data_IF_722312993257
#
_entry.id   IF_722312993257
#
_cell.length_a   1.000
_cell.length_b   1.000
_cell.length_c   1.000
_cell.angle_alpha   90.00
_cell.angle_beta   90.00
_cell.angle_gamma   90.00
#
_symmetry.space_group_name_H-M   'P 1'
#
loop_
_entity.id
_entity.type
_entity.pdbx_description
1 polymer ?
#
# COMPACT_ATOMS: atom_id res chain seq x y z
N UNK A 1 -7.88 26.19 64.81
CA UNK A 1 -8.27 24.94 63.90
C UNK A 1 -9.13 25.71 62.63
N UNK A 2 -8.06 24.81 61.75
CA UNK A 2 -7.57 25.40 60.22
C UNK A 2 -8.71 23.98 59.58
N UNK A 3 -9.35 24.95 58.50
CA UNK A 3 -10.22 24.54 57.57
C UNK A 3 -9.30 24.81 55.92
N UNK A 4 -8.38 23.75 55.51
CA UNK A 4 -8.07 23.96 54.17
C UNK A 4 -8.53 23.59 53.33
N UNK A 5 -8.32 24.38 52.35
CA UNK A 5 -8.69 24.16 50.47
C UNK A 5 -9.45 23.27 50.22
N UNK A 6 -10.11 23.44 49.34
CA UNK A 6 -10.68 22.94 48.13
C UNK A 6 -10.90 23.40 46.74
N UNK A 7 -10.26 23.52 45.61
CA UNK A 7 -11.33 23.43 44.36
C UNK A 7 -10.68 24.80 43.70
N UNK A 8 -9.28 24.72 43.20
CA UNK A 8 -9.02 25.40 41.78
C UNK A 8 -8.69 24.99 40.46
N UNK A 9 -9.89 24.21 39.60
CA UNK A 9 -9.47 23.67 38.76
C UNK A 9 -10.70 23.90 37.51
N UNK A 10 -11.64 25.36 37.58
CA UNK A 10 -12.45 25.49 37.01
C UNK A 10 -12.95 27.18 36.10
N UNK A 11 -11.80 26.73 35.90
CA UNK A 11 -11.69 28.49 34.98
C UNK A 11 -11.41 28.73 33.91
N UNK A 12 -11.70 27.66 32.37
CA UNK A 12 -10.97 27.29 31.32
C UNK A 12 -12.27 26.98 30.13
N UNK A 13 -13.26 27.04 30.55
CA UNK A 13 -14.46 27.07 29.57
C UNK A 13 -15.63 28.30 30.05
N UNK A 14 -15.78 28.66 28.63
CA UNK A 14 -16.49 29.87 28.14
C UNK A 14 -16.04 31.37 27.73
N UNK A 15 -15.73 31.52 26.32
CA UNK A 15 -15.97 32.28 25.29
C UNK A 15 -15.23 31.91 23.85
N UNK A 16 -16.02 31.81 23.14
CA UNK A 16 -17.04 32.43 22.25
C UNK A 16 -18.00 31.73 21.10
N UNK A 17 -19.28 31.82 21.06
CA UNK A 17 -20.07 31.52 20.42
C UNK A 17 -20.54 32.81 19.39
N UNK A 18 -20.66 32.52 18.12
CA UNK A 18 -21.81 33.62 17.28
C UNK A 18 -20.90 34.95 16.76
N UNK A 19 -20.64 34.72 15.61
CA UNK A 19 -20.56 35.83 14.26
C UNK A 19 -21.32 34.96 13.27
N UNK A 20 -22.56 35.54 12.82
CA UNK A 20 -23.29 34.60 11.50
C UNK A 20 -23.20 35.62 10.09
N UNK A 21 -23.39 34.85 9.13
CA UNK A 21 -24.16 35.71 7.73
C UNK A 21 -23.30 36.64 7.24
N UNK A 22 -22.86 35.76 5.56
CA UNK A 22 -23.69 35.94 4.77
C UNK A 22 -22.98 37.44 3.58
N UNK A 23 -22.85 36.63 2.59
CA UNK A 23 -22.62 37.57 1.20
C UNK A 23 -22.41 36.80 -0.03
N UNK A 24 -23.65 35.62 -0.88
CA UNK A 24 -23.38 35.54 -2.14
C UNK A 24 -23.07 36.88 -3.05
N UNK A 25 -21.94 36.67 -4.02
CA UNK A 25 -21.88 37.17 -5.69
C UNK A 25 -21.97 36.78 -6.24
N UNK A 26 -21.98 36.06 -7.58
CA UNK A 26 -21.97 35.93 -8.99
C UNK A 26 -21.19 36.74 -9.67
N UNK A 27 -21.12 36.41 -10.79
CA UNK A 27 -20.70 36.77 -12.09
C UNK A 27 -18.95 37.67 -12.40
N UNK A 28 -18.64 37.39 -13.24
CA UNK A 28 -18.95 36.93 -15.13
C UNK A 28 -17.65 36.39 -15.78
N UNK A 29 -18.45 35.89 -16.92
CA UNK A 29 -17.22 35.00 -17.73
C UNK A 29 -17.11 36.52 -18.92
N UNK A 30 -15.54 36.11 -19.57
CA UNK A 30 -15.40 36.12 -20.61
C UNK A 30 -13.67 36.18 -21.25
N UNK A 31 -13.74 35.11 -21.83
CA UNK A 31 -13.15 34.15 -22.52
C UNK A 31 -11.76 35.55 -23.53
N UNK A 32 -10.56 34.93 -23.96
CA UNK A 32 -9.97 35.21 -24.72
C UNK A 32 -9.10 34.24 -25.00
N UNK A 33 -8.98 32.81 -26.51
CA UNK A 33 -8.41 32.21 -26.63
C UNK A 33 -7.14 32.67 -27.37
N UNK A 34 -6.11 31.99 -27.51
CA UNK A 34 -5.24 31.63 -28.92
C UNK A 34 -4.37 30.73 -28.69
N UNK A 35 -3.90 30.24 -29.78
CA UNK A 35 -3.64 28.92 -30.26
C UNK A 35 -1.98 28.60 -30.21
N UNK A 36 -1.61 27.28 -30.04
CA UNK A 36 -0.77 26.92 -30.64
C UNK A 36 0.47 26.83 -29.83
N UNK A 37 1.12 25.44 -29.37
CA UNK A 37 2.62 24.40 -30.03
C UNK A 37 2.28 23.45 -29.28
N UNK A 38 2.45 22.03 -30.35
CA UNK A 38 2.86 20.75 -30.35
C UNK A 38 2.71 20.03 -28.89
N UNK A 39 2.10 19.47 -28.98
CA UNK A 39 1.81 18.11 -27.99
C UNK A 39 2.34 17.07 -29.09
N UNK A 40 3.56 16.32 -28.90
CA UNK A 40 3.56 15.01 -28.81
C UNK A 40 3.41 14.41 -27.93
N UNK A 41 2.56 13.83 -27.23
CA UNK A 41 2.09 12.95 -26.37
C UNK A 41 2.71 11.46 -26.98
N UNK A 42 3.78 11.02 -26.44
CA UNK A 42 4.58 9.53 -26.78
C UNK A 42 3.50 9.14 -25.76
N UNK A 43 2.65 8.17 -26.34
CA UNK A 43 1.86 6.92 -25.73
C UNK A 43 3.08 6.03 -25.42
N UNK A 44 3.74 5.57 -24.18
CA UNK A 44 4.55 4.08 -23.51
C UNK A 44 4.57 3.86 -22.49
N UNK A 45 3.93 3.14 -22.47
CA UNK A 45 3.45 2.14 -20.78
C UNK A 45 2.17 1.27 -20.41
N UNK A 46 1.72 0.53 -21.92
CA UNK A 46 0.75 -0.16 -22.21
C UNK A 46 1.27 -1.47 -20.94
N UNK A 47 0.96 -1.89 -19.78
CA UNK A 47 1.11 -2.88 -18.94
C UNK A 47 0.04 -4.02 -19.53
N UNK A 48 0.78 -4.79 -20.46
CA UNK A 48 0.36 -6.07 -20.70
C UNK A 48 1.24 -6.95 -19.27
N UNK A 49 0.47 -7.91 -18.38
CA UNK A 49 1.11 -8.40 -17.71
C UNK A 49 1.42 -9.92 -19.16
N UNK A 50 2.50 -9.71 -19.34
CA UNK A 50 3.04 -11.55 -19.76
C UNK A 50 3.52 -12.10 -19.13
N UNK A 51 2.66 -13.57 -19.46
CA UNK A 51 2.77 -15.06 -18.48
C UNK A 51 4.28 -15.13 -18.47
N UNK A 52 4.84 -15.83 -17.29
CA UNK A 52 6.26 -16.58 -17.26
C UNK A 52 5.89 -17.43 -17.89
N UNK A 53 6.24 -17.88 -19.55
CA UNK A 53 6.24 -19.14 -19.57
C UNK A 53 8.08 -19.64 -19.48
N UNK A 54 8.10 -20.95 -19.00
CA UNK A 54 9.31 -21.00 -19.18
C UNK A 54 10.16 -21.29 -20.73
N UNK A 55 11.40 -20.68 -20.60
CA UNK A 55 12.03 -21.02 -21.55
C UNK A 55 12.21 -22.40 -22.37
N UNK A 56 11.80 -23.00 -23.23
CA UNK A 56 12.25 -24.84 -23.58
C UNK A 56 13.18 -24.85 -24.73
N UNK A 57 14.10 -25.13 -24.69
CA UNK A 57 15.32 -25.53 -25.70
C UNK A 57 14.86 -26.64 -26.19
N UNK A 58 13.86 -25.79 -27.75
CA UNK A 58 14.07 -26.92 -29.44
C UNK A 58 15.39 -27.78 -29.52
N UNK A 59 14.75 -28.82 -29.48
CA UNK A 59 15.99 -29.91 -30.14
C UNK A 59 14.57 -31.34 -30.96
N UNK A 60 14.01 -30.97 -32.28
CA UNK A 60 14.32 -31.80 -33.01
C UNK A 60 13.23 -32.82 -32.81
N UNK A 61 12.51 -33.24 -33.91
CA UNK A 61 11.37 -34.01 -34.34
C UNK A 61 11.30 -35.57 -33.72
N UNK A 62 9.81 -36.06 -33.35
CA UNK A 62 9.57 -37.10 -33.91
C UNK A 62 7.80 -37.46 -33.88
N UNK A 63 7.41 -38.30 -34.98
CA UNK A 63 6.22 -38.68 -35.35
C UNK A 63 5.36 -39.48 -34.58
N UNK A 64 4.20 -38.39 -35.29
CA UNK A 64 2.57 -39.86 -35.14
C UNK A 64 2.06 -40.45 -33.82
N UNK A 65 1.22 -39.79 -33.48
CA UNK A 65 -0.46 -40.52 -33.18
C UNK A 65 -1.35 -40.08 -31.74
N UNK A 66 -2.40 -39.64 -32.04
CA UNK A 66 -3.09 -39.46 -31.06
C UNK A 66 -4.07 -40.91 -30.32
N UNK A 67 -4.36 -41.06 -29.18
CA UNK A 67 -5.49 -41.33 -29.14
C UNK A 67 -6.04 -40.74 -27.67
N UNK A 68 -7.24 -40.55 -27.71
CA UNK A 68 -7.82 -40.28 -25.97
C UNK A 68 -8.11 -40.37 -24.99
N UNK A 69 -8.47 -40.01 -24.20
CA UNK A 69 -8.73 -40.46 -22.61
C UNK A 69 -7.17 -40.06 -21.73
N UNK A 70 -7.12 -39.20 -21.04
CA UNK A 70 -7.03 -39.29 -19.34
C UNK A 70 -7.61 -37.77 -19.19
N UNK A 71 -8.54 -37.92 -18.25
CA UNK A 71 -8.81 -36.78 -17.41
C UNK A 71 -7.21 -36.49 -16.53
N UNK A 72 -6.68 -35.15 -16.47
CA UNK A 72 -5.79 -34.82 -15.72
C UNK A 72 -6.10 -34.06 -14.30
N UNK A 73 -6.17 -34.60 -13.61
CA UNK A 73 -7.04 -33.90 -12.64
C UNK A 73 -5.80 -32.83 -11.73
N UNK A 74 -6.43 -31.81 -12.23
CA UNK A 74 -5.20 -30.83 -11.55
C UNK A 74 -5.07 -30.93 -10.06
N UNK A 75 -3.62 -31.37 -10.31
CA UNK A 75 -3.22 -31.45 -8.66
C UNK A 75 -3.47 -30.06 -8.24
N UNK A 76 -4.42 -29.70 -7.07
CA UNK A 76 -4.51 -28.62 -6.38
C UNK A 76 -2.99 -28.72 -5.80
N UNK A 77 -2.33 -27.96 -6.08
CA UNK A 77 -0.63 -27.46 -5.18
C UNK A 77 -0.83 -26.71 -4.00
N UNK A 78 -1.61 -28.37 -3.10
CA UNK A 78 -1.41 -27.51 -1.77
C UNK A 78 -0.11 -27.88 -0.74
N UNK A 79 0.76 -26.48 -1.49
CA UNK A 79 1.40 -25.86 -1.03
C UNK A 79 0.68 -25.56 0.23
N UNK A 80 0.69 -26.13 1.40
CA UNK A 80 -0.31 -26.01 2.71
C UNK A 80 0.64 -24.89 3.70
N UNK A 81 2.11 -24.65 3.16
CA UNK A 81 3.30 -23.86 4.19
C UNK A 81 3.32 -22.60 3.85
N UNK A 82 1.97 -21.85 3.49
CA UNK A 82 2.41 -20.46 3.83
C UNK A 82 1.32 -19.58 4.04
N UNK A 83 0.79 -19.90 5.46
CA UNK A 83 -0.45 -19.09 6.07
C UNK A 83 0.34 -17.97 7.25
N UNK A 84 -0.82 -17.04 6.59
CA UNK A 84 -0.31 -15.51 7.05
C UNK A 84 -1.60 -15.52 7.70
N UNK A 85 -2.20 -16.15 8.42
CA UNK A 85 -3.24 -16.04 9.20
C UNK A 85 -3.86 -17.77 9.64
N UNK A 86 -4.13 -17.58 10.93
CA UNK A 86 -5.29 -18.83 11.04
C UNK A 86 -5.71 -19.02 9.66
N UNK A 87 -5.36 -20.85 9.77
CA UNK A 87 -5.93 -21.43 8.33
C UNK A 87 -7.30 -20.63 8.26
N UNK A 88 -8.09 -20.42 7.13
CA UNK A 88 -9.65 -20.06 6.98
C UNK A 88 -10.12 -18.49 7.59
N UNK A 89 -9.20 -17.75 7.98
CA UNK A 89 -9.09 -16.90 8.04
C UNK A 89 -10.55 -15.90 7.20
N UNK A 90 -11.59 -15.10 7.48
CA UNK A 90 -12.30 -14.94 6.62
C UNK A 90 -13.09 -13.91 7.31
N UNK A 91 -13.15 -12.37 6.38
CA UNK A 91 -13.98 -10.98 6.47
C UNK A 91 -15.46 -11.54 6.70
N UNK A 92 -16.19 -10.90 6.90
CA UNK A 92 -17.79 -10.33 7.76
C UNK A 92 -18.59 -11.04 6.22
N UNK A 93 -17.76 -11.06 5.21
CA UNK A 93 -19.14 -11.53 3.86
C UNK A 93 -18.38 -12.98 3.31
N UNK A 94 -17.09 -13.63 4.46
CA UNK A 94 -17.06 -14.99 4.02
C UNK A 94 -15.72 -15.00 2.97
N UNK A 95 -15.43 -13.85 2.85
CA UNK A 95 -13.91 -13.72 1.93
C UNK A 95 -13.06 -14.06 2.43
N UNK A 96 -11.76 -14.60 1.75
CA UNK A 96 -10.54 -15.01 2.69
C UNK A 96 -9.92 -13.55 2.97
N UNK A 97 -9.39 -13.17 4.18
CA UNK A 97 -8.64 -11.89 4.56
C UNK A 97 -7.23 -11.99 3.90
N UNK A 98 -7.01 -12.90 2.96
CA UNK A 98 -5.42 -13.53 2.11
C UNK A 98 -6.04 -13.27 0.76
N UNK A 99 -6.16 -12.74 -0.09
CA UNK A 99 -6.58 -12.82 -1.32
C UNK A 99 -5.44 -13.42 -2.25
N UNK A 100 -5.31 -14.35 -2.20
CA UNK A 100 -3.99 -14.97 -3.79
C UNK A 100 -4.62 -14.78 -4.88
N UNK A 101 -4.23 -13.05 -5.36
CA UNK A 101 -4.54 -13.24 -6.83
C UNK A 101 -3.47 -14.30 -7.67
N UNK A 102 -3.37 -15.30 -7.32
CA UNK A 102 -2.92 -16.58 -7.98
C UNK A 102 -1.06 -16.34 -8.46
N UNK A 103 -0.58 -15.64 -6.97
CA UNK A 103 0.94 -15.05 -7.38
C UNK A 103 1.05 -13.80 -7.52
N UNK A 104 -0.46 -13.08 -8.57
CA UNK A 104 0.13 -11.49 -8.60
C UNK A 104 -0.47 -10.61 -7.91
N UNK A 105 -0.08 -9.31 -8.65
CA UNK A 105 -1.09 -7.88 -7.83
C UNK A 105 -2.83 -8.24 -8.08
N UNK A 106 -3.38 -8.09 -7.18
CA UNK A 106 -4.69 -8.14 -7.26
C UNK A 106 -5.25 -6.85 -7.93
N UNK A 107 -6.21 -6.91 -8.95
CA UNK A 107 -7.15 -5.76 -9.47
C UNK A 107 -8.01 -5.40 -8.15
N UNK A 108 -8.72 -4.15 -8.23
CA UNK A 108 -9.58 -3.61 -7.88
C UNK A 108 -11.26 -3.82 -7.80
N UNK A 109 -11.90 -4.75 -6.68
CA UNK A 109 -13.10 -4.88 -6.83
C UNK A 109 -14.12 -4.12 -6.94
N UNK A 110 -14.93 -3.57 -7.72
CA UNK A 110 -15.35 -1.87 -7.98
C UNK A 110 -16.85 -1.78 -6.78
N UNK A 111 -17.26 -3.16 -6.06
CA UNK A 111 -17.99 -3.03 -4.84
C UNK A 111 -17.40 -2.92 -3.08
N UNK A 112 -16.25 -3.07 -3.54
CA UNK A 112 -14.95 -3.21 -2.60
C UNK A 112 -14.78 -1.56 -2.33
N UNK A 113 -14.09 -1.42 -3.48
CA UNK A 113 -13.86 0.11 -3.39
C UNK A 113 -14.86 1.35 -3.17
N UNK A 114 -16.15 1.02 -3.52
CA UNK A 114 -17.54 1.90 -3.19
C UNK A 114 -18.09 1.74 -1.66
N UNK A 115 -17.27 0.82 -0.90
CA UNK A 115 -17.31 1.03 0.74
C UNK A 115 -16.33 1.23 1.66
N UNK A 116 -14.89 1.00 1.00
CA UNK A 116 -13.74 1.78 1.92
C UNK A 116 -13.87 2.89 2.78
N UNK A 117 -14.38 4.10 2.19
CA UNK A 117 -14.25 5.12 2.97
C UNK A 117 -15.56 5.12 4.42
N UNK A 118 -16.34 3.68 4.05
CA UNK A 118 -17.48 3.07 5.11
C UNK A 118 -17.22 2.03 5.83
N UNK A 119 -15.97 2.06 5.98
CA UNK A 119 -15.13 0.77 6.61
C UNK A 119 -14.60 0.60 7.95
N UNK A 120 -15.69 0.52 9.26
CA UNK A 120 -14.56 0.80 10.33
C UNK A 120 -12.98 0.03 10.38
N UNK A 121 -12.27 1.70 11.06
CA UNK A 121 -10.95 1.85 10.60
C UNK A 121 -10.46 2.67 9.86
N UNK A 122 -11.32 3.21 8.93
CA UNK A 122 -11.21 4.19 8.28
C UNK A 122 -10.69 5.58 8.65
N UNK A 123 -10.07 6.21 8.05
CA UNK A 123 -9.78 7.51 8.48
C UNK A 123 -9.12 8.37 7.43
N UNK A 124 -8.89 9.90 7.26
CA UNK A 124 -8.66 10.51 6.19
C UNK A 124 -7.55 11.28 6.95
N UNK A 125 -6.84 11.78 5.67
CA UNK A 125 -5.62 13.00 6.46
C UNK A 125 -5.02 13.99 5.34
N UNK A 126 -5.68 14.65 5.09
CA UNK A 126 -4.72 15.40 4.26
C UNK A 126 -5.39 15.13 2.64
N UNK A 127 -6.71 14.96 2.91
CA UNK A 127 -7.81 14.65 1.46
C UNK A 127 -7.16 12.98 0.98
N UNK A 128 -6.30 12.12 1.44
CA UNK A 128 -6.39 10.80 1.45
C UNK A 128 -7.16 9.93 1.99
N UNK A 129 -7.65 8.74 1.86
CA UNK A 129 -8.12 7.66 2.77
C UNK A 129 -7.16 6.64 3.48
N UNK A 130 -7.21 6.43 4.20
CA UNK A 130 -6.67 5.32 4.93
C UNK A 130 -7.32 4.47 5.59
N UNK A 131 -7.03 3.22 5.72
CA UNK A 131 -7.83 2.02 6.65
C UNK A 131 -6.59 1.45 6.99
N UNK A 132 -6.97 1.32 8.49
CA UNK A 132 -6.38 0.68 9.64
C UNK A 132 -6.99 -0.72 9.61
N UNK A 133 -6.22 -2.06 9.78
CA UNK A 133 -6.46 -3.10 9.83
C UNK A 133 -6.95 -3.55 11.46
N UNK A 134 -5.96 -2.95 12.46
CA UNK A 134 -6.02 -2.75 13.99
C UNK A 134 -7.10 -1.85 14.35
N UNK A 135 -7.73 -0.98 13.66
CA UNK A 135 -9.30 -0.05 13.96
C UNK A 135 -10.37 -0.98 12.99
N UNK A 136 -10.23 -2.45 12.70
CA UNK A 136 -11.19 -2.46 11.96
C UNK A 136 -12.32 -3.04 13.17
N UNK A 137 -13.68 -3.06 12.97
CA UNK A 137 -14.63 -3.70 13.99
C UNK A 137 -14.58 -5.36 13.91
N UNK A 138 -14.12 -6.02 12.51
CA UNK A 138 -13.81 -7.06 12.39
C UNK A 138 -12.74 -8.26 13.14
N UNK A 139 -13.28 -9.07 14.05
CA UNK A 139 -12.22 -9.82 14.58
C UNK A 139 -10.85 -9.94 14.15
N UNK A 140 -11.07 -10.69 12.76
CA UNK A 140 -10.48 -11.25 11.79
C UNK A 140 -9.01 -10.22 11.35
N UNK A 141 -10.25 -9.34 11.16
CA UNK A 141 -9.06 -8.45 10.19
C UNK A 141 -8.38 -7.64 11.89
N UNK A 142 -8.98 -7.16 13.03
CA UNK A 142 -7.76 -6.67 13.97
C UNK A 142 -7.04 -7.33 14.08
N UNK A 143 -6.79 -8.77 14.28
CA UNK A 143 -6.05 -9.30 14.58
C UNK A 143 -4.72 -10.43 13.58
N UNK A 144 -5.34 -10.59 12.27
CA UNK A 144 -4.61 -10.22 11.53
C UNK A 144 -3.52 -9.69 11.22
N UNK A 145 -2.37 -10.99 10.53
CA UNK A 145 -1.00 -10.52 10.31
C UNK A 145 -0.41 -10.70 8.97
N UNK A 146 -0.44 -10.18 8.09
CA UNK A 146 -0.22 -10.64 6.79
C UNK A 146 1.36 -10.25 6.54
N UNK A 147 1.56 -11.38 5.69
CA UNK A 147 2.81 -10.64 4.85
C UNK A 147 2.55 -9.75 3.42
N UNK A 148 4.10 -9.12 3.08
CA UNK A 148 4.10 -8.27 2.64
C UNK A 148 3.20 -8.42 1.21
N UNK A 149 2.83 -9.31 0.27
CA UNK A 149 2.49 -9.36 -1.00
C UNK A 149 0.63 -9.52 -0.26
N UNK A 150 0.63 -10.40 0.51
CA UNK A 150 -1.13 -10.60 1.11
C UNK A 150 -1.90 -9.38 1.30
N UNK A 151 -1.09 -8.82 2.20
CA UNK A 151 -1.44 -7.46 2.73
C UNK A 151 -1.34 -6.81 1.66
N UNK A 152 -0.66 -6.32 0.85
CA UNK A 152 -0.77 -5.36 -0.48
C UNK A 152 -1.99 -5.83 -1.04
N UNK A 153 -2.14 -7.15 -1.68
CA UNK A 153 -3.47 -7.25 -2.29
C UNK A 153 -4.73 -7.37 -1.65
N UNK A 154 -4.69 -7.12 -0.09
CA UNK A 154 -6.02 -6.95 0.40
C UNK A 154 -6.38 -5.28 0.22
N UNK A 155 -5.24 -4.52 0.40
CA UNK A 155 -5.61 -3.17 -0.16
C UNK A 155 -6.14 -2.76 -1.61
N UNK A 156 -5.30 -3.58 -2.15
CA UNK A 156 -5.85 -3.65 -4.07
C UNK A 156 -7.09 -3.73 -4.09
N UNK A 157 -7.81 -4.67 -3.69
CA UNK A 157 -9.14 -4.71 -3.61
C UNK A 157 -10.03 -3.50 -3.36
N UNK A 158 -10.10 -3.02 -2.35
CA UNK A 158 -10.46 -1.63 -2.28
C UNK A 158 -9.70 -0.53 -2.77
N UNK A 159 -9.78 -0.30 -4.01
CA UNK A 159 -9.09 0.96 -4.91
C UNK A 159 -8.16 1.95 -4.18
N UNK A 160 -7.37 0.86 -2.90
CA UNK A 160 -6.46 1.20 -2.13
C UNK A 160 -5.05 0.59 -2.52
N UNK A 161 -4.09 1.24 -1.53
CA UNK A 161 -2.65 0.36 -1.77
C UNK A 161 -2.32 0.10 -0.49
N UNK A 162 -0.88 -0.54 -0.31
CA UNK A 162 -0.59 -0.48 1.25
C UNK A 162 0.11 0.97 1.45
N UNK A 163 0.44 1.16 2.46
CA UNK A 163 0.24 2.99 2.70
C UNK A 163 2.26 3.00 2.36
N UNK A 164 1.91 4.43 2.00
CA UNK A 164 3.67 5.02 1.67
C UNK A 164 3.73 5.97 2.59
N UNK A 165 4.91 6.69 2.55
CA UNK A 165 5.24 7.72 3.31
C UNK A 165 6.32 8.85 2.56
N UNK A 166 5.48 9.82 1.93
CA UNK A 166 6.03 10.89 1.11
C UNK A 166 6.57 11.87 2.01
N UNK A 167 6.32 12.09 2.89
CA UNK A 167 6.42 13.05 4.05
C UNK A 167 6.04 12.95 5.72
N UNK A 168 6.82 13.67 6.10
CA UNK A 168 6.80 13.30 7.67
C UNK A 168 5.52 13.82 8.12
N UNK A 169 4.34 14.85 7.89
CA UNK A 169 3.19 14.48 8.68
C UNK A 169 2.49 13.30 8.00
N UNK A 170 2.60 12.86 6.97
CA UNK A 170 1.65 11.48 6.95
C UNK A 170 1.86 10.10 7.43
N UNK A 171 3.41 10.34 8.11
CA UNK A 171 4.03 9.00 8.86
C UNK A 171 3.52 9.46 10.19
N UNK A 172 3.78 10.73 10.59
CA UNK A 172 3.02 11.61 12.14
C UNK A 172 1.79 10.90 12.35
N UNK A 173 0.97 11.12 11.58
CA UNK A 173 -0.73 10.62 11.62
C UNK A 173 -0.84 9.18 11.62
N UNK A 174 -0.04 8.09 10.93
CA UNK A 174 -0.37 7.14 10.95
C UNK A 174 0.31 6.56 12.50
N UNK A 175 1.58 7.04 12.80
CA UNK A 175 1.92 6.58 13.78
C UNK A 175 0.93 6.70 15.23
N UNK A 176 0.20 8.19 15.02
CA UNK A 176 -0.27 8.31 16.29
C UNK A 176 -1.61 7.53 16.61
N UNK A 177 -2.04 6.95 15.53
CA UNK A 177 -3.11 5.66 15.38
C UNK A 177 -2.58 4.55 16.04
N UNK A 178 -1.30 4.08 15.49
CA UNK A 178 -0.92 3.07 15.88
C UNK A 178 0.05 3.15 17.80
N UNK A 179 0.24 4.26 17.97
CA UNK A 179 0.43 4.32 19.18
C UNK A 179 -1.11 4.06 19.89
N UNK A 180 -2.09 4.85 19.66
CA UNK A 180 -3.50 5.01 20.43
C UNK A 180 -3.94 3.36 20.22
N UNK A 181 -4.04 2.42 19.31
CA UNK A 181 -3.64 1.28 19.04
C UNK A 181 -2.99 0.09 19.96
N UNK A 182 -1.78 0.78 20.20
CA UNK A 182 -0.93 -0.42 20.56
C UNK A 182 -0.17 -1.44 19.66
N UNK A 183 -0.13 -0.59 18.94
CA UNK A 183 0.68 -1.31 17.77
C UNK A 183 1.85 -0.82 17.15
N UNK A 184 3.14 -1.60 17.47
CA UNK A 184 4.70 -1.58 17.53
C UNK A 184 4.75 -1.15 15.97
N UNK A 185 4.37 -2.27 14.53
CA UNK A 185 4.67 -2.27 14.07
C UNK A 185 3.62 -2.65 12.80
N UNK A 186 3.83 -1.77 11.36
CA UNK A 186 3.02 -2.19 10.00
C UNK A 186 4.15 -2.23 9.17
N UNK A 187 3.48 -3.44 8.16
CA UNK A 187 4.22 -3.00 6.80
C UNK A 187 3.85 -2.05 5.99
N UNK A 188 4.92 -1.39 5.22
CA UNK A 188 4.77 0.03 4.25
C UNK A 188 4.90 -0.79 2.61
N UNK A 189 5.00 0.00 1.88
CA UNK A 189 4.61 -0.12 0.57
C UNK A 189 5.99 -0.46 -0.44
N UNK A 190 6.75 0.04 0.47
CA UNK A 190 8.30 0.23 0.09
C UNK A 190 8.68 -1.36 -0.36
N UNK A 191 9.40 -1.28 -1.37
CA UNK A 191 9.75 -3.10 -1.90
C UNK A 191 11.01 -2.39 -2.97
N UNK A 192 12.51 -3.39 -2.63
CA UNK A 192 13.50 -3.17 -3.47
C UNK A 192 13.47 -3.83 -4.63
N UNK A 193 13.55 -2.54 -5.73
CA UNK A 193 14.29 -3.40 -6.88
C UNK A 193 15.72 -4.41 -6.60
N UNK A 194 14.98 -5.53 -7.39
CA UNK A 194 15.89 -6.82 -7.13
C UNK A 194 15.40 -7.61 -8.41
N UNK A 195 15.53 -9.22 -8.64
CA UNK A 195 15.56 -10.06 -9.28
C UNK A 195 13.93 -10.07 -10.07
N UNK A 196 13.33 -10.17 -8.76
CA UNK A 196 11.76 -10.51 -8.98
C UNK A 196 11.05 -9.13 -9.81
N UNK A 197 11.42 -8.65 -9.27
CA UNK A 197 11.25 -6.74 -10.09
C UNK A 197 11.71 -6.50 -11.62
N UNK A 198 10.74 -6.01 -12.67
CA UNK A 198 11.68 -5.74 -14.26
C UNK A 198 11.71 -4.50 -13.81
N UNK A 199 13.03 -4.55 -14.51
CA UNK A 199 13.57 -3.35 -15.01
C UNK A 199 14.88 -2.91 -14.43
N UNK A 200 14.89 -3.51 -13.06
CA UNK A 200 15.79 -3.33 -12.07
C UNK A 200 17.47 -2.93 -12.44
N UNK A 201 17.67 -3.66 -13.42
CA UNK A 201 18.75 -2.92 -14.38
C UNK A 201 19.48 -2.17 -14.77
N UNK A 202 18.22 -0.74 -14.81
CA UNK A 202 18.61 0.21 -15.50
C UNK A 202 19.18 1.00 -14.22
N UNK A 203 20.20 1.96 -14.53
CA UNK A 203 21.66 2.09 -14.05
C UNK A 203 21.01 3.46 -12.77
N UNK A 204 19.53 3.83 -13.14
CA UNK A 204 19.11 4.76 -12.03
C UNK A 204 18.75 4.17 -10.43
N UNK A 205 18.81 2.51 -10.78
CA UNK A 205 18.17 1.90 -8.99
C UNK A 205 19.65 1.83 -9.23
N UNK A 206 21.28 1.63 -9.55
CA UNK A 206 22.57 1.22 -8.93
C UNK A 206 22.80 2.27 -8.03
N UNK A 207 23.42 1.94 -7.19
CA UNK A 207 23.21 0.29 -6.25
C UNK A 207 22.07 -0.39 -5.68
N UNK A 208 21.67 -0.87 -6.01
CA UNK A 208 20.31 -1.42 -5.42
C UNK A 208 20.04 -0.80 -4.19
N UNK A 209 20.92 -1.58 -3.22
CA UNK A 209 20.73 -0.92 -1.65
C UNK A 209 20.65 0.22 -1.15
N UNK A 210 21.07 1.23 -2.29
CA UNK A 210 20.69 2.84 -2.00
C UNK A 210 19.87 3.20 -2.95
N UNK A 211 19.88 2.98 -3.99
CA UNK A 211 19.12 4.05 -5.09
C UNK A 211 17.86 3.14 -5.21
N UNK A 212 17.70 1.41 -4.89
CA UNK A 212 16.91 0.53 -5.60
C UNK A 212 15.16 0.47 -4.78
N UNK A 213 15.18 1.41 -3.60
CA UNK A 213 14.12 1.66 -2.95
C UNK A 213 12.67 2.04 -3.61
N UNK A 214 11.75 1.97 -3.84
CA UNK A 214 10.79 2.14 -4.45
C UNK A 214 9.42 2.07 -3.65
N UNK A 215 8.38 3.16 -3.40
CA UNK A 215 7.29 2.52 -3.06
C UNK A 215 6.29 2.02 -4.01
N UNK A 216 6.17 0.84 -3.88
CA UNK A 216 5.36 0.20 -4.35
C UNK A 216 3.51 0.33 -5.04
N UNK A 217 3.21 1.21 -4.08
CA UNK A 217 1.94 2.34 -3.98
C UNK A 217 1.82 3.16 -5.30
N UNK A 218 2.77 4.38 -5.48
CA UNK A 218 2.79 5.25 -6.25
C UNK A 218 3.82 5.21 -7.38
N UNK A 219 4.60 3.96 -7.64
CA UNK A 219 6.15 4.04 -8.10
C UNK A 219 6.89 4.89 -8.16
N UNK A 220 6.97 5.78 -6.97
CA UNK A 220 7.79 6.82 -6.67
C UNK A 220 9.14 5.95 -6.45
N UNK A 221 10.32 6.53 -6.74
CA UNK A 221 11.27 6.11 -5.70
C UNK A 221 11.44 7.02 -4.54
N UNK A 222 11.88 5.87 -3.68
CA UNK A 222 12.28 6.59 -2.19
C UNK A 222 13.54 7.45 -2.48
N UNK A 223 13.86 8.17 -1.84
CA UNK A 223 15.03 8.67 -1.46
C UNK A 223 16.94 7.81 -1.82
N UNK A 224 17.23 7.67 -2.03
CA UNK A 224 18.68 6.71 -1.47
C UNK A 224 18.46 6.43 -0.03
N UNK A 225 18.86 5.72 0.29
CA UNK A 225 18.84 5.03 1.85
C UNK A 225 19.90 5.58 2.23
N UNK A 226 20.98 5.93 2.12
CA UNK A 226 22.03 7.11 2.56
C UNK A 226 22.08 8.47 2.95
N UNK A 227 21.30 9.25 2.34
CA UNK A 227 20.64 10.40 2.41
C UNK A 227 19.93 10.74 3.84
N UNK A 228 20.31 11.66 4.95
CA UNK A 228 19.27 11.78 5.92
C UNK A 228 18.01 12.52 5.58
N UNK A 229 16.92 12.87 6.22
CA UNK A 229 15.85 13.34 6.27
C UNK A 229 16.77 15.33 6.43
N UNK A 230 15.94 15.60 5.64
CA UNK A 230 15.64 17.12 5.85
C UNK A 230 14.68 17.97 4.89
N UNK A 231 14.48 19.22 4.91
CA UNK A 231 13.51 19.88 4.39
C UNK A 231 13.02 19.35 2.79
N UNK A 232 13.74 19.07 2.48
CA UNK A 232 13.43 18.53 1.05
C UNK A 232 13.08 16.94 0.73
N UNK A 233 13.98 16.58 1.51
CA UNK A 233 13.22 14.77 1.06
C UNK A 233 13.33 14.48 2.51
N UNK A 234 12.45 13.43 2.37
CA UNK A 234 11.83 12.52 3.54
C UNK A 234 12.40 11.52 3.44
N UNK A 235 13.25 10.74 4.51
CA UNK A 235 13.73 9.45 4.98
C UNK A 235 14.08 9.31 6.14
N UNK A 236 13.17 8.02 6.94
CA UNK A 236 13.58 7.56 8.13
C UNK A 236 13.89 6.06 8.41
N UNK A 237 14.90 5.63 7.28
CA UNK A 237 15.67 4.65 7.58
C UNK A 237 15.99 4.73 9.39
N UNK A 238 15.95 3.34 9.87
CA UNK A 238 17.09 3.28 11.24
C UNK A 238 17.93 3.32 10.90
N UNK A 239 18.62 4.06 12.43
CA UNK A 239 20.47 3.25 11.90
C UNK A 239 20.88 2.03 11.81
N UNK A 240 22.04 1.94 11.05
CA UNK A 240 22.12 0.79 10.08
C UNK A 240 21.04 0.07 8.88
N UNK A 241 20.11 0.41 8.53
CA UNK A 241 19.22 0.15 7.72
C UNK A 241 19.27 0.95 6.84
N UNK A 242 19.16 0.35 5.18
CA UNK A 242 18.23 -1.15 5.07
C UNK A 242 19.78 -1.74 5.12
N UNK A 243 20.01 -3.05 6.06
CA UNK A 243 20.64 -4.08 5.77
C UNK A 243 20.83 -5.20 5.31
N UNK A 244 19.73 -5.48 4.50
CA UNK A 244 19.27 -6.70 3.53
C UNK A 244 20.28 -7.12 2.60
N UNK A 245 21.00 -8.11 2.62
CA UNK A 245 22.02 -8.62 1.70
C UNK A 245 21.32 -9.28 0.35
N UNK A 246 21.57 -8.54 -0.98
CA UNK A 246 21.66 -9.06 -2.34
C UNK A 246 21.96 -10.50 -1.99
N UNK A 247 21.78 -11.46 -2.68
CA UNK A 247 21.93 -12.54 -2.82
C UNK A 247 22.84 -12.89 -4.65
N UNK A 248 23.86 -13.68 -4.77
CA UNK A 248 24.57 -14.02 -6.04
C UNK A 248 23.46 -14.17 -7.00
N UNK A 249 22.04 -14.75 -6.60
CA UNK A 249 20.98 -14.61 -8.02
C UNK A 249 20.28 -13.18 -7.69
N UNK A 250 20.64 -12.56 -7.10
CA UNK A 250 20.19 -10.80 -7.62
C UNK A 250 19.04 -11.03 -6.58
N UNK A 251 18.38 -11.73 -5.49
CA UNK A 251 16.93 -11.46 -5.31
C UNK A 251 17.84 -10.85 -3.57
N UNK A 252 16.95 -9.96 -3.10
CA UNK A 252 17.08 -9.40 -1.67
C UNK A 252 16.54 -10.77 -0.73
N UNK A 253 17.59 -10.59 0.38
CA UNK A 253 16.89 -11.28 1.37
C UNK A 253 15.89 -10.21 2.45
N UNK A 254 16.34 -8.91 2.29
CA UNK A 254 15.23 -8.34 3.10
C UNK A 254 14.95 -7.20 2.27
N UNK A 255 13.65 -7.57 1.40
CA UNK A 255 13.39 -7.07 -0.36
C UNK A 255 12.25 -6.06 0.45
N UNK A 256 11.50 -6.44 1.40
CA UNK A 256 10.22 -5.55 2.02
C UNK A 256 10.58 -4.00 2.72
N UNK A 257 9.58 -3.38 2.94
CA UNK A 257 9.76 -2.24 3.98
C UNK A 257 8.80 -2.68 5.12
N UNK A 258 9.08 -2.25 6.62
CA UNK A 258 8.40 -1.89 7.64
C UNK A 258 8.85 -0.98 8.30
N UNK A 259 7.74 -0.04 9.36
CA UNK A 259 7.08 0.81 10.02
C UNK A 259 7.53 0.42 11.40
N UNK A 260 8.78 0.41 12.21
CA UNK A 260 8.68 -0.32 13.62
C UNK A 260 8.91 1.06 14.37
N UNK A 261 8.67 0.51 16.28
CA UNK A 261 9.08 1.43 16.80
C UNK A 261 9.78 0.51 17.50
N UNK A 262 10.73 1.29 17.87
CA UNK A 262 11.77 0.81 19.09
C UNK A 262 12.37 1.86 19.80
N UNK A 263 11.87 1.68 21.58
CA UNK A 263 11.95 2.53 22.58
C UNK A 263 10.47 3.81 22.29
N UNK A 264 9.62 3.39 21.52
CA UNK A 264 8.37 4.13 21.32
C UNK A 264 8.98 5.15 19.86
N UNK A 265 10.22 5.19 19.30
CA UNK A 265 10.70 5.39 18.17
C UNK A 265 9.85 4.65 17.23
N UNK A 266 9.29 5.33 16.09
CA UNK A 266 9.30 4.56 14.85
C UNK A 266 10.09 4.48 13.23
N UNK A 267 11.02 3.75 13.12
CA UNK A 267 11.69 4.11 11.74
C UNK A 267 11.43 2.74 11.34
N UNK A 268 11.91 3.49 9.95
CA UNK A 268 11.73 2.00 8.37
C UNK A 268 13.02 1.04 8.76
N UNK A 269 12.87 -0.11 8.80
CA UNK A 269 13.34 -1.53 8.55
C UNK A 269 13.17 -2.23 7.30
N UNK A 270 14.46 -2.39 6.69
CA UNK A 270 13.66 -3.59 5.65
C UNK A 270 13.93 -4.88 6.13
N UNK A 271 13.20 -5.86 5.55
CA UNK A 271 12.60 -6.82 5.84
C UNK A 271 12.43 -7.87 4.83
N UNK A 272 12.10 -9.32 5.52
CA UNK A 272 11.95 -10.56 4.78
C UNK A 272 10.35 -10.09 4.09
N UNK A 273 10.09 -10.77 2.90
CA UNK A 273 9.00 -10.12 2.37
C UNK A 273 7.69 -10.91 2.95
N UNK A 274 8.20 -12.59 3.99
CA UNK A 274 7.06 -13.45 4.72
C UNK A 274 6.95 -12.82 5.80
N UNK A 275 7.73 -11.52 6.46
CA UNK A 275 7.34 -11.46 7.66
C UNK A 275 5.87 -11.20 7.96
N UNK A 276 4.95 -10.81 9.27
CA UNK A 276 4.17 -10.83 9.49
C UNK A 276 3.55 -9.97 10.08
N UNK A 277 3.16 -8.61 9.91
CA UNK A 277 2.63 -7.59 10.50
C UNK A 277 1.22 -7.46 10.33
N UNK A 278 0.57 -5.90 10.91
CA UNK A 278 -0.28 -5.59 10.68
C UNK A 278 -0.31 -4.29 9.35
N UNK A 279 -1.36 -4.22 8.63
CA UNK A 279 -1.61 -3.43 7.20
C UNK A 279 -2.44 -1.88 8.02
N UNK A 280 -1.63 -1.10 7.41
CA UNK A 280 -2.48 0.19 6.64
C UNK A 280 -2.39 0.26 5.41
N UNK A 281 -3.79 0.61 4.90
CA UNK A 281 -4.38 1.01 3.44
C UNK A 281 -4.15 2.21 3.05
N UNK A 282 -4.06 2.91 1.79
CA UNK A 282 -3.65 4.52 1.52
C UNK A 282 -4.73 4.33 0.22
N UNK A 283 -5.93 5.39 0.14
CA UNK A 283 -6.74 5.34 -1.44
C UNK A 283 -4.77 5.22 -2.63
N UNK A 284 -5.26 4.88 -3.60
CA UNK A 284 -4.69 4.34 -4.78
C UNK A 284 -4.65 6.06 -5.87
N UNK A 285 -3.51 6.58 -6.18
CA UNK A 285 -3.24 7.26 -7.25
C UNK A 285 -4.84 7.67 -8.26
N UNK A 286 -5.23 8.86 -8.23
CA UNK A 286 -6.23 9.12 -8.67
C UNK A 286 -6.52 8.86 -10.17
N UNK A 287 -6.14 8.34 -10.93
CA UNK A 287 -5.88 7.98 -11.93
C UNK A 287 -6.49 6.44 -12.25
N UNK A 288 -6.23 5.94 -11.20
CA UNK A 288 -5.85 4.31 -11.18
C UNK A 288 -7.42 4.43 -10.54
N UNK A 289 -7.99 5.08 -9.21
CA UNK A 289 -9.63 5.44 -9.10
C UNK A 289 -10.40 5.43 -10.21
N UNK A 290 -9.75 6.25 -10.65
CA UNK A 290 -10.48 6.96 -12.33
C UNK A 290 -10.75 5.79 -12.97
N UNK A 291 -10.06 4.99 -13.41
CA UNK A 291 -9.68 3.96 -14.58
C UNK A 291 -10.92 2.36 -13.72
N UNK A 292 -10.76 2.65 -12.39
CA UNK A 292 -11.60 1.57 -12.08
C UNK A 292 -13.34 2.07 -11.92
N UNK A 293 -13.62 3.27 -11.95
CA UNK A 293 -14.90 4.16 -12.09
C UNK A 293 -15.18 4.40 -13.48
N UNK A 294 -14.18 4.16 -14.26
CA UNK A 294 -14.97 4.21 -15.81
C UNK A 294 -15.42 2.91 -16.39
N UNK A 295 -14.82 1.57 -15.60
CA UNK A 295 -14.60 0.59 -16.02
C UNK A 295 -16.34 -0.07 -15.15
N UNK A 296 -16.81 0.43 -14.15
CA UNK A 296 -17.79 0.06 -13.51
C UNK A 296 -18.63 1.57 -12.96
N UNK A 297 -19.34 1.50 -14.55
CA UNK A 297 -20.06 3.49 -14.33
C UNK A 297 -21.67 2.99 -13.55
N UNK A 298 -22.11 2.16 -13.10
CA UNK A 298 -22.94 1.50 -12.35
C UNK A 298 -22.63 1.51 -10.91
N UNK A 299 -21.52 1.34 -10.45
CA UNK A 299 -20.97 1.73 -9.13
C UNK A 299 -20.60 3.17 -8.36
N UNK A 300 -20.89 3.64 -7.40
CA UNK A 300 -20.67 4.91 -6.97
C UNK A 300 -19.44 4.74 -6.23
N UNK A 301 -18.17 4.86 -7.01
CA UNK A 301 -16.77 4.90 -5.97
C UNK A 301 -16.61 5.84 -5.95
N UNK A 302 -16.54 6.54 -4.50
CA UNK A 302 -16.44 7.67 -3.65
C UNK A 302 -14.52 7.86 -3.95
#
# INVERSE_FOLDING_TARGET
>A
MSIRQENMWLLFVVLVIAVVNGQNNRFNNQFQNNNNNNNRFVSNGRFVPQNNVPVRNNNNNFNNNVPRNNVVNVVSNNNNNFRATPADARDARGTEVYPGCNGTVCLPEANLCALRKQKPGHFQHQGNSYWFSMASSENALRNARWNWFTGRNYCRKMCMDMVSFENQAEENFVEDILRRTNVDNIHLAGRLCDAEVEGCNQTRFQPLQINGWFWASTLKMMPPTNQASNNQVFNNWASGQPNGALKSDGFGLEACLALRAQGGVFKWYDEACNTRRHLVCEDLPAPNINFVRNQNPGVNIP
#
